data_IF_241901065167
#
_entry.id   IF_241901065167
#
_cell.length_a   1.000
_cell.length_b   1.000
_cell.length_c   1.000
_cell.angle_alpha   90.00
_cell.angle_beta   90.00
_cell.angle_gamma   90.00
#
_symmetry.space_group_name_H-M   'P 1'
#
loop_
_entity.id
_entity.type
_entity.pdbx_description
1 polymer ?
#
# COMPACT_ATOMS: atom_id res chain seq x y z
N UNK A 1 -13.34 -1.49 -18.33
CA UNK A 1 -11.80 0.13 -18.11
C UNK A 1 -11.07 -0.79 -16.73
N UNK A 2 -9.64 -0.69 -16.66
CA UNK A 2 -9.00 -1.01 -15.77
C UNK A 2 -9.39 -0.79 -14.06
N UNK A 3 -9.75 -1.03 -13.56
CA UNK A 3 -9.70 -0.98 -11.81
C UNK A 3 -7.89 -0.17 -11.60
N UNK A 4 -7.37 -1.37 -11.69
CA UNK A 4 -5.50 -0.94 -11.51
C UNK A 4 -4.62 -1.40 -12.69
N UNK A 5 -3.85 -0.29 -12.46
CA UNK A 5 -2.53 -0.44 -13.50
C UNK A 5 -1.52 -0.07 -13.05
N UNK A 6 -0.61 -0.97 -13.60
CA UNK A 6 0.94 -0.64 -13.70
C UNK A 6 1.67 -0.32 -15.03
N UNK A 7 2.33 0.80 -15.38
CA UNK A 7 3.07 1.08 -16.03
C UNK A 7 4.28 1.39 -16.01
N UNK A 8 5.77 0.30 -16.70
CA UNK A 8 6.62 -0.12 -16.05
C UNK A 8 7.47 0.22 -15.24
N UNK A 9 6.46 -0.46 -14.33
CA UNK A 9 6.52 -0.35 -12.52
C UNK A 9 7.98 -0.93 -12.11
N UNK A 10 8.87 -0.21 -11.90
CA UNK A 10 10.45 -0.68 -11.25
C UNK A 10 10.77 -0.31 -9.58
N UNK A 11 11.28 -0.91 -8.70
CA UNK A 11 11.61 -1.04 -7.75
C UNK A 11 12.68 -1.44 -7.06
N UNK A 12 13.95 -0.67 -7.10
CA UNK A 12 15.98 -0.92 -6.70
C UNK A 12 15.40 -0.66 -5.07
N UNK A 13 15.73 -1.58 -4.33
CA UNK A 13 16.46 -1.38 -3.09
C UNK A 13 17.94 -1.55 -2.31
N UNK A 14 18.45 -0.51 -2.11
CA UNK A 14 19.72 0.29 -1.49
C UNK A 14 19.88 -1.25 -0.15
N UNK A 15 20.93 -2.40 -0.74
CA UNK A 15 21.10 -2.72 0.28
C UNK A 15 23.13 -2.86 0.71
N UNK A 16 23.48 -3.28 1.86
CA UNK A 16 24.55 -2.95 2.15
C UNK A 16 25.49 -3.90 0.97
N UNK A 17 25.36 -4.84 0.26
CA UNK A 17 26.08 -5.63 -0.32
C UNK A 17 25.32 -5.41 -2.08
N UNK A 18 25.18 -4.31 -2.15
CA UNK A 18 24.49 -3.20 -3.56
C UNK A 18 22.85 -3.41 -3.99
N UNK A 19 23.24 -2.91 -4.67
CA UNK A 19 21.60 -2.28 -5.70
C UNK A 19 20.56 -3.83 -5.76
N UNK A 20 19.75 -4.24 -4.81
CA UNK A 20 18.79 -5.06 -5.35
C UNK A 20 17.34 -4.93 -6.20
N UNK A 21 17.42 -5.38 -7.66
CA UNK A 21 16.06 -5.11 -8.46
C UNK A 21 15.22 -5.87 -7.76
N UNK A 22 14.01 -5.57 -7.40
CA UNK A 22 12.57 -6.40 -6.41
C UNK A 22 12.13 -6.53 -7.76
N UNK A 23 11.86 -5.24 -8.26
CA UNK A 23 10.60 -4.96 -9.43
C UNK A 23 11.03 -4.77 -10.59
N UNK A 24 11.12 -5.47 -11.82
CA UNK A 24 11.51 -4.68 -13.10
C UNK A 24 10.44 -4.97 -14.60
N UNK A 25 10.58 -3.48 -15.22
CA UNK A 25 9.09 -3.37 -15.73
C UNK A 25 7.90 -3.98 -16.06
N UNK A 26 7.44 -3.99 -14.76
CA UNK A 26 6.02 -4.47 -14.82
C UNK A 26 4.84 -3.36 -15.51
N UNK A 27 4.22 -3.83 -16.31
CA UNK A 27 3.04 -3.95 -16.63
C UNK A 27 2.03 -4.59 -16.61
N UNK A 28 0.83 -4.04 -16.02
CA UNK A 28 -0.32 -4.80 -15.65
C UNK A 28 -1.91 -4.24 -15.26
N UNK A 29 -2.63 -4.78 -15.68
CA UNK A 29 -3.67 -4.29 -15.86
C UNK A 29 -4.89 -5.27 -15.46
N UNK A 30 -5.77 -5.07 -14.06
CA UNK A 30 -6.68 -5.73 -13.43
C UNK A 30 -8.13 -4.78 -13.81
N UNK A 31 -8.76 -5.62 -14.00
CA UNK A 31 -10.36 -5.13 -14.36
C UNK A 31 -11.01 -4.77 -12.79
N UNK A 32 -12.04 -3.90 -12.95
CA UNK A 32 -12.79 -4.45 -11.96
C UNK A 32 -13.57 -5.46 -11.84
N UNK A 33 -13.50 -6.32 -10.24
CA UNK A 33 -14.41 -6.96 -9.67
C UNK A 33 -13.52 -8.59 -9.92
N UNK A 34 -12.34 -8.48 -10.40
CA UNK A 34 -11.29 -9.76 -11.04
C UNK A 34 -11.23 -9.86 -9.76
N UNK A 35 -10.49 -11.48 -9.41
CA UNK A 35 -9.61 -11.87 -8.27
C UNK A 35 -8.20 -12.24 -9.28
N UNK A 36 -7.03 -11.72 -8.70
CA UNK A 36 -5.78 -11.85 -8.86
C UNK A 36 -5.15 -12.24 -8.02
N UNK A 37 -4.29 -13.55 -8.63
CA UNK A 37 -3.18 -14.35 -7.75
C UNK A 37 -1.76 -14.05 -8.27
N UNK A 38 -0.96 -13.65 -7.18
CA UNK A 38 0.46 -13.33 -7.62
C UNK A 38 1.30 -14.67 -6.86
N UNK A 39 1.75 -15.45 -7.98
CA UNK A 39 2.28 -16.46 -7.60
C UNK A 39 3.74 -16.44 -7.85
N UNK A 40 5.25 -17.45 -7.14
CA UNK A 40 6.12 -16.87 -7.51
C UNK A 40 7.16 -17.62 -6.17
N UNK A 41 8.29 -17.78 -6.15
CA UNK A 41 9.15 -17.58 -5.09
C UNK A 41 9.59 -17.09 -4.03
N UNK A 42 9.92 -17.67 -3.19
CA UNK A 42 10.60 -16.02 -2.15
C UNK A 42 11.17 -15.60 -2.74
N UNK A 43 11.28 -14.14 -2.28
CA UNK A 43 12.26 -13.38 -2.84
C UNK A 43 11.72 -12.68 -3.98
N UNK A 44 10.77 -13.46 -4.63
CA UNK A 44 10.80 -12.77 -6.39
C UNK A 44 9.86 -11.58 -6.40
N UNK A 45 9.74 -10.46 -5.45
CA UNK A 45 9.11 -9.45 -5.58
C UNK A 45 7.93 -9.22 -5.09
N UNK A 46 7.23 -10.56 -5.14
CA UNK A 46 5.70 -10.55 -4.77
C UNK A 46 5.04 -9.67 -3.73
N UNK A 47 5.29 -9.92 -2.67
CA UNK A 47 4.84 -8.47 -1.51
C UNK A 47 5.01 -7.24 -1.73
N UNK A 48 6.41 -6.59 -2.58
CA UNK A 48 6.67 -5.32 -3.27
C UNK A 48 5.91 -5.11 -3.87
N UNK A 49 4.93 -5.58 -4.67
CA UNK A 49 4.48 -5.73 -5.85
C UNK A 49 3.02 -5.26 -5.31
N UNK A 50 2.44 -5.62 -4.74
CA UNK A 50 1.07 -5.75 -3.47
C UNK A 50 1.12 -4.31 -2.80
N UNK A 51 2.36 -4.63 -2.64
CA UNK A 51 2.74 -3.04 -1.61
C UNK A 51 3.12 -1.77 -2.75
N UNK A 52 3.25 -1.91 -3.76
CA UNK A 52 3.00 -0.90 -4.71
C UNK A 52 1.65 0.10 -5.38
N UNK A 53 0.55 -1.14 -5.07
CA UNK A 53 -0.75 -0.41 -5.51
C UNK A 53 -1.22 0.20 -4.41
N UNK A 54 -0.89 0.23 -3.09
CA UNK A 54 -1.47 1.30 -2.33
C UNK A 54 -0.13 2.37 -1.98
N UNK A 55 1.02 2.35 -2.55
CA UNK A 55 2.28 2.94 -2.72
C UNK A 55 2.76 2.59 -0.88
N UNK A 56 2.16 1.82 -0.68
CA UNK A 56 3.51 1.59 0.90
C UNK A 56 4.54 0.92 0.53
N UNK A 57 4.62 0.73 -0.55
CA UNK A 57 6.20 0.86 -1.20
C UNK A 57 6.38 1.71 -2.29
N UNK A 58 7.01 3.12 -2.26
CA UNK A 58 6.99 3.61 -2.94
C UNK A 58 8.00 3.06 -4.90
N UNK A 59 7.36 3.07 -5.83
CA UNK A 59 8.18 2.33 -6.92
C UNK A 59 9.98 3.32 -7.15
N UNK A 60 10.65 3.00 -7.90
CA UNK A 60 11.68 3.71 -8.27
C UNK A 60 11.23 4.37 -9.46
N UNK A 61 10.89 3.78 -9.95
CA UNK A 61 9.78 4.45 -11.17
C UNK A 61 8.69 3.52 -12.14
N UNK A 62 8.45 4.49 -12.95
CA UNK A 62 7.09 3.77 -13.47
C UNK A 62 5.85 3.95 -12.43
N UNK A 63 4.50 3.83 -12.97
CA UNK A 63 3.25 4.39 -12.67
C UNK A 63 2.14 3.78 -12.22
N UNK A 64 1.28 4.03 -11.01
CA UNK A 64 0.62 3.15 -10.37
C UNK A 64 -0.59 4.01 -10.61
N UNK A 65 -1.83 3.01 -11.64
CA UNK A 65 -3.14 3.93 -11.59
C UNK A 65 -4.13 3.25 -10.68
N UNK A 66 -4.84 3.33 -9.83
CA UNK A 66 -5.98 2.80 -8.82
C UNK A 66 -7.33 3.86 -9.56
N UNK A 67 -8.61 3.20 -10.18
CA UNK A 67 -9.50 4.02 -10.35
C UNK A 67 -9.65 4.36 -11.76
N UNK A 68 -8.09 4.87 -12.04
CA UNK A 68 -8.18 5.88 -13.46
C UNK A 68 -7.33 7.02 -12.66
N UNK A 69 -6.97 7.13 -11.41
CA UNK A 69 -5.68 8.23 -10.62
C UNK A 69 -4.44 7.54 -10.25
N UNK A 70 -3.45 8.52 -11.07
CA UNK A 70 -1.96 8.29 -10.85
C UNK A 70 -2.06 8.58 -9.42
N UNK A 71 -1.32 7.45 -8.94
CA UNK A 71 -1.06 7.69 -6.97
C UNK A 71 0.25 8.38 -7.26
N UNK A 72 1.08 7.73 -8.18
CA UNK A 72 2.83 8.18 -8.01
C UNK A 72 2.96 9.72 -8.25
N UNK A 73 1.97 10.14 -8.76
CA UNK A 73 1.99 11.79 -8.67
C UNK A 73 0.86 12.95 -7.45
N UNK A 74 0.61 11.72 -6.83
CA UNK A 74 0.04 12.65 -5.13
C UNK A 74 0.46 12.34 -4.64
N UNK A 75 -0.09 13.94 -3.92
CA UNK A 75 0.93 14.17 -2.74
C UNK A 75 0.72 13.47 -1.60
N UNK A 76 1.35 13.50 -0.51
CA UNK A 76 0.86 13.06 0.91
C UNK A 76 -0.33 13.09 1.35
N UNK A 77 -0.78 13.94 1.43
CA UNK A 77 -2.09 14.44 1.96
C UNK A 77 -3.21 13.59 0.71
N UNK A 78 -3.12 13.84 -0.22
CA UNK A 78 -3.86 13.28 -1.05
C UNK A 78 -3.65 11.74 -1.35
N UNK A 79 -2.60 11.29 -1.11
CA UNK A 79 -2.45 9.85 -1.32
C UNK A 79 -3.11 9.11 0.36
N UNK A 80 -2.85 9.53 1.58
CA UNK A 80 -3.83 9.65 2.59
C UNK A 80 -5.17 9.62 2.50
N UNK A 81 -5.72 10.17 2.16
CA UNK A 81 -7.13 10.16 1.61
C UNK A 81 -7.52 9.27 0.71
N UNK A 82 -6.39 8.50 -0.63
CA UNK A 82 -6.65 7.92 -1.28
C UNK A 82 -6.86 6.26 -0.61
N UNK A 83 -5.71 6.13 0.21
CA UNK A 83 -5.43 4.89 0.88
C UNK A 83 -7.01 4.87 1.99
N UNK A 84 -7.98 5.20 2.04
CA UNK A 84 -8.68 4.98 2.82
C UNK A 84 -9.58 4.17 2.24
N UNK A 85 -9.72 4.16 0.93
CA UNK A 85 -10.30 3.60 -0.09
C UNK A 85 -10.22 2.24 -0.48
N UNK A 86 -8.63 1.89 0.02
CA UNK A 86 -8.13 1.13 -0.55
C UNK A 86 -7.85 -0.32 0.82
N UNK A 87 -8.82 -1.07 1.10
CA UNK A 87 -8.27 -2.09 1.77
C UNK A 87 -6.81 -2.99 1.75
N UNK A 88 -6.08 -3.27 2.92
CA UNK A 88 -5.04 -4.63 2.54
C UNK A 88 -4.75 -5.25 3.79
N UNK A 89 -4.61 -6.75 3.76
CA UNK A 89 -4.43 -7.27 4.46
C UNK A 89 -2.99 -7.93 4.66
N UNK A 90 -2.07 -8.24 5.61
CA UNK A 90 -1.13 -8.57 5.89
C UNK A 90 -0.77 -9.62 6.04
N UNK A 91 0.22 -10.50 5.79
CA UNK A 91 0.71 -11.78 5.60
C UNK A 91 1.10 -11.77 7.27
N UNK A 92 2.21 -11.01 8.06
CA UNK A 92 1.62 -10.94 9.74
C UNK A 92 0.68 -10.32 10.16
N UNK A 93 -0.57 -11.25 10.91
CA UNK A 93 -1.10 -10.28 11.49
C UNK A 93 -1.10 -8.88 12.25
N UNK A 94 -1.17 -7.86 11.49
CA UNK A 94 -0.79 -6.37 12.18
C UNK A 94 -2.52 -6.16 13.00
N UNK A 95 -2.42 -6.76 14.07
CA UNK A 95 -3.42 -6.86 15.10
C UNK A 95 -3.00 -5.93 16.32
N UNK A 96 -4.00 -4.99 17.02
CA UNK A 96 -3.53 -4.71 17.68
C UNK A 96 -3.73 -5.29 19.31
N UNK A 97 -3.23 -6.28 19.88
CA UNK A 97 -2.88 -7.10 20.82
C UNK A 97 -3.92 -7.07 22.37
N UNK A 98 -3.48 -5.52 22.73
CA UNK A 98 -4.64 -4.69 23.80
C UNK A 98 -5.79 -4.58 23.42
N UNK A 99 -6.08 -4.95 22.29
CA UNK A 99 -7.51 -4.72 21.54
C UNK A 99 -8.46 -6.16 21.56
N UNK A 100 -10.31 -6.15 21.73
CA UNK A 100 -10.60 -7.17 21.44
C UNK A 100 -10.71 -7.28 19.63
N UNK A 101 -11.30 -8.08 19.37
CA UNK A 101 -11.32 -8.17 18.05
C UNK A 101 -12.54 -7.07 17.25
N UNK A 102 -13.27 -7.05 17.69
CA UNK A 102 -14.47 -5.86 17.97
C UNK A 102 -13.38 -4.82 17.58
N UNK A 103 -12.67 -4.31 18.51
CA UNK A 103 -12.02 -2.96 18.14
C UNK A 103 -10.89 -3.10 17.35
N UNK A 104 -10.40 -4.07 17.42
CA UNK A 104 -9.60 -4.12 15.85
C UNK A 104 -9.89 -3.90 14.47
N UNK A 105 -11.56 -4.56 14.49
CA UNK A 105 -12.42 -3.93 13.16
C UNK A 105 -13.01 -2.37 13.19
N UNK A 106 -13.32 -2.25 14.31
CA UNK A 106 -14.41 -1.04 14.44
C UNK A 106 -12.75 0.71 14.29
N UNK A 107 -11.79 0.05 14.69
CA UNK A 107 -10.97 1.00 14.29
C UNK A 107 -10.92 1.70 13.07
N UNK A 108 -10.91 0.44 12.40
CA UNK A 108 -11.02 1.40 10.81
C UNK A 108 -12.16 2.40 10.54
N UNK A 109 -13.29 2.05 11.63
CA UNK A 109 -14.39 3.39 11.14
C UNK A 109 -14.06 4.11 12.14
N UNK A 110 -13.27 3.91 13.07
CA UNK A 110 -12.69 5.33 13.80
C UNK A 110 -11.97 6.06 13.13
N UNK A 111 -10.64 5.56 12.75
CA UNK A 111 -9.21 6.41 11.63
C UNK A 111 -10.16 6.78 10.49
N UNK A 112 -11.40 6.58 9.77
CA UNK A 112 -12.02 7.27 8.92
C UNK A 112 -12.96 8.48 9.55
N UNK A 113 -13.05 8.76 10.90
CA UNK A 113 -13.71 9.77 11.08
C UNK A 113 -13.04 10.90 12.03
N UNK A 114 -11.44 10.25 12.39
CA UNK A 114 -10.69 10.99 13.66
C UNK A 114 -9.79 12.06 12.73
N UNK A 115 -9.13 11.57 11.31
CA UNK A 115 -8.37 12.18 10.63
C UNK A 115 -8.82 13.55 9.95
N UNK A 116 -10.51 13.77 10.11
CA UNK A 116 -11.12 14.78 8.99
C UNK A 116 -10.75 16.36 9.67
N UNK A 117 -10.19 16.39 10.89
CA UNK A 117 -10.64 18.14 11.36
C UNK A 117 -9.13 18.53 12.00
N UNK A 118 -8.19 17.84 12.43
CA UNK A 118 -7.19 18.44 13.16
C UNK A 118 -5.83 17.92 13.04
N UNK A 119 -5.60 16.35 12.20
CA UNK A 119 -4.67 15.51 12.25
C UNK A 119 -3.78 15.26 13.14
N UNK A 120 -4.25 15.74 14.34
CA UNK A 120 -3.69 15.18 15.54
C UNK A 120 -4.00 14.09 16.42
N UNK A 121 -2.93 12.95 16.03
CA UNK A 121 -3.26 11.81 17.13
C UNK A 121 -2.53 12.36 18.69
N UNK A 122 -4.07 12.75 19.21
CA UNK A 122 -3.86 13.13 20.98
C UNK A 122 -3.74 11.52 21.62
N UNK A 123 -2.89 10.58 21.26
CA UNK A 123 -2.31 9.47 22.27
C UNK A 123 -0.81 9.40 21.72
N UNK A 124 -0.18 9.78 23.70
CA UNK A 124 0.96 9.89 23.75
C UNK A 124 1.74 8.07 22.86
N UNK A 125 1.72 8.11 21.78
CA UNK A 125 2.52 6.75 21.33
C UNK A 125 3.52 7.12 20.32
N UNK A 126 4.91 7.10 21.37
CA UNK A 126 5.90 7.16 20.24
C UNK A 126 5.83 6.02 19.38
N UNK A 127 6.68 6.04 18.06
CA UNK A 127 6.64 5.06 17.75
C UNK A 127 8.10 5.19 17.04
N UNK A 128 9.28 4.33 17.37
CA UNK A 128 10.12 4.34 16.57
C UNK A 128 10.13 3.36 15.46
N UNK A 129 10.59 3.94 14.62
CA UNK A 129 10.32 2.98 13.13
C UNK A 129 11.96 2.42 12.76
#
# INVERSE_FOLDING_TARGET
MAEIVFENLSKQFTTRDGMVEALKDINLSIEKGDIYGIIGMSGAGKSTLVRCINLLERPTSGKVYVEGEELTAMTPRELRKRRKKIGMIFQQFNLFAARTVYENIALMKRVKNAFDERGILNSGISYDV
#
